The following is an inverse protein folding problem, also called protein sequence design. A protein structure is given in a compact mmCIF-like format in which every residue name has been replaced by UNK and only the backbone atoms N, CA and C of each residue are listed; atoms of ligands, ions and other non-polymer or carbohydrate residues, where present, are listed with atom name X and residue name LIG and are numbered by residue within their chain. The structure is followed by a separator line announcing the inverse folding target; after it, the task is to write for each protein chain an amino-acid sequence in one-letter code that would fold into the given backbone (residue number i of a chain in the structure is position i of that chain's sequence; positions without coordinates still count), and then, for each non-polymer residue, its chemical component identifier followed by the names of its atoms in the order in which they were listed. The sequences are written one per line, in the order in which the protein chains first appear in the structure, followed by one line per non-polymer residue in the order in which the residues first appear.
data_IF_466772780093
#
_entry.id   IF_466772780093
#
_cell.length_a   1.000
_cell.length_b   1.000
_cell.length_c   1.000
_cell.angle_alpha   90.00
_cell.angle_beta   90.00
_cell.angle_gamma   90.00
#
_symmetry.space_group_name_H-M   'P 1'
#
loop_
_entity.id
_entity.type
_entity.pdbx_description
1 polymer ?
#
# COMPACT_ATOMS: atom_id res chain seq x y z
N UNK A 1 -1.74 -1.31 9.59
CA UNK A 1 -2.95 -0.62 9.01
C UNK A 1 -2.71 0.96 9.42
N UNK A 2 -2.36 1.83 8.15
CA UNK A 2 -2.87 3.10 8.06
C UNK A 2 -4.00 3.09 8.39
N UNK A 3 -4.55 4.00 9.69
CA UNK A 3 -6.51 4.23 9.45
C UNK A 3 -5.69 5.93 8.49
N UNK A 4 -7.05 5.78 7.70
CA UNK A 4 -7.69 7.00 6.90
C UNK A 4 -8.55 7.84 8.70
N UNK A 5 -8.25 9.21 8.03
CA UNK A 5 -8.87 10.25 9.22
C UNK A 5 -10.09 10.23 9.06
N UNK A 6 -10.83 9.26 9.47
CA UNK A 6 -12.19 9.05 9.06
C UNK A 6 -12.90 8.62 10.92
N UNK A 7 -13.65 9.01 11.41
CA UNK A 7 -14.80 9.48 12.32
C UNK A 7 -15.38 7.89 12.46
N UNK A 8 -14.71 7.55 13.39
CA UNK A 8 -15.24 5.85 14.10
C UNK A 8 -16.71 5.87 13.85
N UNK A 9 -17.86 6.55 13.52
CA UNK A 9 -18.93 6.35 12.60
C UNK A 9 -19.34 6.18 11.24
N UNK A 10 -18.07 6.72 10.61
CA UNK A 10 -18.14 6.35 8.85
C UNK A 10 -17.61 4.80 8.68
N UNK A 11 -16.86 4.49 9.67
CA UNK A 11 -16.40 2.96 9.51
C UNK A 11 -17.65 2.19 8.90
N UNK A 12 -16.90 1.06 7.84
CA UNK A 12 -18.03 0.04 7.71
C UNK A 12 -18.15 -1.51 9.02
N UNK A 13 -19.31 -1.93 8.99
CA UNK A 13 -19.34 -2.92 9.76
C UNK A 13 -17.64 -3.86 9.96
N UNK A 14 -17.07 -3.77 8.65
CA UNK A 14 -16.45 -4.79 8.49
C UNK A 14 -14.82 -3.81 9.04
N UNK A 15 -14.73 -2.64 9.25
CA UNK A 15 -13.50 -1.83 9.80
C UNK A 15 -14.01 -1.53 11.16
N UNK A 16 -15.15 -1.53 11.73
CA UNK A 16 -15.19 -1.94 12.95
C UNK A 16 -14.90 -3.13 14.04
N UNK A 17 -15.10 -3.92 13.26
CA UNK A 17 -15.26 -5.11 13.67
C UNK A 17 -13.13 -5.96 13.62
N UNK A 18 -12.74 -5.00 12.74
CA UNK A 18 -11.33 -5.09 12.51
C UNK A 18 -11.14 -3.90 13.78
N UNK A 19 -11.17 -3.05 13.91
CA UNK A 19 -10.89 -2.25 14.94
C UNK A 19 -11.21 -3.19 16.33
N UNK A 20 -11.93 -3.59 16.29
CA UNK A 20 -12.35 -4.04 18.16
C UNK A 20 -11.47 -5.18 18.13
N UNK A 21 -11.05 -5.97 17.05
CA UNK A 21 -10.46 -7.06 17.10
C UNK A 21 -8.65 -6.97 17.26
N UNK A 22 -8.43 -6.39 16.90
CA UNK A 22 -6.52 -5.76 16.34
C UNK A 22 -6.26 -4.57 16.73
N UNK A 23 -7.03 -3.30 16.92
CA UNK A 23 -6.51 -2.26 17.74
C UNK A 23 -5.99 -2.64 19.18
N UNK A 24 -5.07 -1.87 19.71
CA UNK A 24 -4.97 -1.79 20.99
C UNK A 24 -4.95 -1.13 22.03
N UNK A 25 -5.70 0.48 21.14
CA UNK A 25 -6.45 1.42 21.81
C UNK A 25 -7.98 0.87 22.76
N UNK A 26 -7.94 1.28 23.55
CA UNK A 26 -8.81 0.61 24.99
C UNK A 26 -10.40 1.52 24.36
N UNK A 27 -10.11 2.50 24.56
CA UNK A 27 -11.43 3.71 24.07
C UNK A 27 -11.75 3.68 22.68
N UNK A 28 -10.69 3.62 21.67
CA UNK A 28 -11.42 3.37 20.62
C UNK A 28 -11.75 1.53 20.20
N UNK A 29 -11.83 0.99 20.71
CA UNK A 29 -12.33 -0.60 20.54
C UNK A 29 -13.61 -0.42 21.67
N UNK A 30 -13.65 0.55 22.65
CA UNK A 30 -15.28 0.72 23.46
C UNK A 30 -15.63 1.25 22.01
N UNK A 31 -15.34 2.50 21.99
CA UNK A 31 -16.29 3.51 20.44
C UNK A 31 -16.93 2.36 19.51
N UNK A 32 -15.66 1.82 18.66
CA UNK A 32 -16.39 0.80 17.47
C UNK A 32 -17.01 -0.27 18.35
N UNK A 33 -17.19 -0.67 19.50
CA UNK A 33 -17.69 -1.88 20.14
C UNK A 33 -19.38 -1.13 20.21
N UNK A 34 -19.33 0.23 20.51
CA UNK A 34 -20.62 0.91 20.67
C UNK A 34 -21.69 1.33 19.61
N UNK A 35 -20.88 1.74 18.46
CA UNK A 35 -21.22 1.87 17.48
C UNK A 35 -21.69 0.67 16.72
N UNK A 36 -20.89 -0.27 16.48
CA UNK A 36 -21.65 -1.72 15.98
C UNK A 36 -22.51 -2.25 16.86
N UNK A 37 -23.01 -1.84 18.11
CA UNK A 37 -23.95 -2.57 18.63
C UNK A 37 -25.15 -1.79 18.61
N UNK A 38 -25.03 -0.28 18.11
CA UNK A 38 -25.68 0.77 17.81
C UNK A 38 -26.89 0.30 16.32
N UNK A 39 -25.64 -0.69 15.66
CA UNK A 39 -26.67 -0.90 14.16
C UNK A 39 -27.58 -2.11 14.11
N UNK A 40 -27.65 -2.50 15.38
CA UNK A 40 -29.03 -3.30 16.15
C UNK A 40 -28.70 -4.88 14.71
N UNK A 41 -27.60 -5.61 14.39
CA UNK A 41 -26.97 -6.78 13.21
C UNK A 41 -28.52 -7.58 13.84
N UNK A 42 -29.06 -8.43 12.48
CA UNK A 42 -29.80 -9.71 12.73
C UNK A 42 -28.76 -11.14 12.96
N UNK A 43 -28.97 -12.10 13.88
CA UNK A 43 -28.04 -13.19 13.77
C UNK A 43 -27.19 -13.32 12.48
N UNK A 44 -28.60 -13.52 10.83
CA UNK A 44 -27.95 -13.49 10.29
C UNK A 44 -26.80 -12.64 9.33
N UNK A 45 -27.19 -11.37 9.54
CA UNK A 45 -26.10 -9.93 8.89
C UNK A 45 -25.15 -10.31 10.11
N UNK A 46 -24.66 -10.55 11.50
CA UNK A 46 -23.75 -10.68 12.32
C UNK A 46 -23.28 -12.26 11.69
N UNK A 47 -23.31 -13.27 11.14
CA UNK A 47 -23.12 -14.53 10.60
C UNK A 47 -22.33 -14.01 9.36
N UNK A 48 -22.91 -13.29 8.46
CA UNK A 48 -22.47 -12.78 7.31
C UNK A 48 -21.39 -11.98 7.30
N UNK A 49 -21.23 -10.58 8.61
CA UNK A 49 -20.64 -9.77 8.84
C UNK A 49 -18.95 -10.90 9.33
N UNK A 50 -18.72 -11.99 10.27
CA UNK A 50 -17.88 -12.29 10.49
C UNK A 50 -17.54 -13.54 9.42
N UNK A 51 -18.37 -13.75 8.73
CA UNK A 51 -17.40 -14.52 6.67
C UNK A 51 -17.29 -13.67 6.26
N UNK A 52 -17.50 -12.41 5.85
CA UNK A 52 -16.72 -11.19 5.47
C UNK A 52 -15.42 -10.80 5.38
N UNK A 53 -15.56 -10.88 7.22
CA UNK A 53 -14.25 -10.22 8.43
C UNK A 53 -13.11 -11.52 7.87
N UNK A 54 -13.57 -12.81 7.74
CA UNK A 54 -12.26 -13.74 7.62
C UNK A 54 -11.88 -13.75 6.08
N UNK A 55 -12.93 -13.43 5.34
CA UNK A 55 -12.36 -12.99 3.91
C UNK A 55 -11.68 -11.27 3.69
N UNK A 56 -11.69 -10.67 4.44
CA UNK A 56 -11.30 -9.11 4.05
C UNK A 56 -9.72 -9.60 4.79
N UNK A 57 -9.16 -10.24 5.83
CA UNK A 57 -8.04 -10.54 7.04
C UNK A 57 -7.63 -11.60 5.42
N UNK A 58 -8.00 -12.10 5.03
CA UNK A 58 -7.10 -13.42 4.08
C UNK A 58 -6.76 -12.61 2.94
N UNK A 59 -7.44 -11.75 2.17
CA UNK A 59 -7.07 -10.72 1.17
C UNK A 59 -5.94 -9.01 1.83
N UNK A 60 -6.17 -9.22 2.89
CA UNK A 60 -4.92 -8.27 3.68
C UNK A 60 -3.90 -9.06 3.22
N UNK A 61 -3.63 -10.18 3.84
CA UNK A 61 -2.70 -11.23 3.81
C UNK A 61 -2.10 -11.02 2.86
N UNK A 62 -2.69 -11.84 1.22
CA UNK A 62 -2.79 -11.79 0.09
C UNK A 62 -2.36 -10.58 -0.71
N UNK A 63 -2.56 -9.07 -0.24
CA UNK A 63 -1.88 -7.98 -1.00
C UNK A 63 -0.16 -7.68 0.19
N UNK A 64 -0.45 -8.41 1.32
CA UNK A 64 0.79 -7.88 1.89
C UNK A 64 2.41 -8.62 1.27
N UNK A 65 1.90 -9.68 0.73
CA UNK A 65 2.29 -10.72 0.06
C UNK A 65 2.33 -10.83 -1.56
N UNK A 66 1.75 -9.95 -2.36
CA UNK A 66 1.66 -10.22 -3.53
C UNK A 66 2.97 -9.08 -4.07
N UNK A 67 3.52 -9.78 -5.02
CA UNK A 67 4.29 -9.34 -5.93
C UNK A 67 4.23 -8.28 -6.76
N UNK A 68 5.23 -7.10 -7.23
CA UNK A 68 5.05 -6.52 -8.11
C UNK A 68 5.22 -7.47 -9.48
N UNK A 69 4.23 -6.83 -10.49
CA UNK A 69 4.61 -7.14 -11.95
C UNK A 69 5.19 -6.99 -12.35
N UNK A 70 5.69 -7.44 -13.71
CA UNK A 70 6.80 -6.77 -14.89
C UNK A 70 6.74 -5.37 -15.08
N UNK A 71 5.67 -4.84 -15.11
CA UNK A 71 5.18 -3.77 -15.78
C UNK A 71 5.14 -2.42 -14.38
N UNK A 72 5.21 -2.61 -13.64
CA UNK A 72 5.39 -2.23 -12.32
C UNK A 72 6.87 -2.13 -12.05
N UNK A 73 7.40 -2.86 -12.09
CA UNK A 73 9.18 -2.99 -11.82
C UNK A 73 10.05 -2.40 -12.83
N UNK A 74 9.19 -2.05 -13.99
CA UNK A 74 9.54 -1.69 -15.33
C UNK A 74 10.04 0.07 -14.86
N UNK A 75 8.26 0.04 -14.61
CA UNK A 75 7.94 1.34 -14.31
C UNK A 75 8.96 2.27 -12.94
N UNK A 76 9.44 1.89 -11.95
CA UNK A 76 10.01 1.97 -10.82
C UNK A 76 11.78 2.13 -11.33
N UNK A 77 11.49 1.43 -12.09
CA UNK A 77 12.93 1.48 -12.51
C UNK A 77 13.69 2.38 -13.80
N UNK A 78 12.46 2.48 -14.47
CA UNK A 78 13.35 3.70 -15.52
C UNK A 78 12.64 5.02 -15.52
N UNK A 79 11.81 5.25 -14.96
CA UNK A 79 11.34 7.32 -14.46
C UNK A 79 11.87 7.27 -13.23
N UNK A 80 13.09 7.19 -12.40
CA UNK A 80 13.69 7.92 -11.70
C UNK A 80 14.80 8.80 -12.02
N UNK A 81 15.16 7.98 -13.34
CA UNK A 81 16.02 8.42 -14.34
C UNK A 81 15.74 9.65 -15.58
N UNK A 82 14.44 9.38 -16.31
CA UNK A 82 13.90 9.98 -17.17
C UNK A 82 12.85 11.39 -16.78
N UNK A 83 12.41 11.15 -15.26
CA UNK A 83 11.36 12.20 -15.02
C UNK A 83 12.71 12.75 -13.81
N UNK A 84 12.72 14.27 -14.30
CA UNK A 84 12.96 15.21 -13.27
C UNK A 84 12.91 15.29 -11.77
N UNK A 85 13.32 15.48 -11.00
CA UNK A 85 13.04 15.64 -9.92
C UNK A 85 11.73 16.46 -9.43
N UNK A 86 11.80 17.25 -10.29
CA UNK A 86 10.98 18.78 -9.84
C UNK A 86 9.54 18.97 -10.63
N UNK A 87 8.59 17.90 -11.09
CA UNK A 87 7.19 18.20 -11.27
C UNK A 87 6.56 16.98 -11.37
N UNK A 88 7.78 15.94 -12.34
CA UNK A 88 6.84 14.72 -13.01
C UNK A 88 6.44 13.18 -12.10
N UNK A 89 7.79 12.72 -11.49
CA UNK A 89 7.40 11.90 -10.63
C UNK A 89 6.23 11.11 -9.48
N UNK A 90 4.89 12.38 -10.24
CA UNK A 90 3.90 12.14 -9.44
C UNK A 90 3.53 10.70 -9.55
N UNK A 91 4.01 10.27 -11.22
CA UNK A 91 3.23 8.47 -10.91
C UNK A 91 3.68 7.47 -10.05
N UNK A 92 5.07 7.45 -9.94
CA UNK A 92 5.80 6.54 -9.03
C UNK A 92 5.49 6.83 -7.51
N UNK A 93 5.96 7.79 -6.92
CA UNK A 93 5.56 8.43 -5.85
C UNK A 93 3.97 7.84 -5.58
N UNK A 94 3.17 8.62 -6.84
CA UNK A 94 1.17 7.88 -6.06
C UNK A 94 1.52 6.58 -6.08
N UNK A 95 2.03 5.75 -6.67
CA UNK A 95 1.87 4.74 -6.74
C UNK A 95 2.25 3.82 -5.42
N UNK A 96 3.82 3.92 -4.91
CA UNK A 96 4.03 3.96 -3.74
C UNK A 96 3.46 4.49 -2.46
N UNK A 97 2.66 5.64 -2.48
CA UNK A 97 1.61 6.12 -1.85
C UNK A 97 0.48 5.27 -1.69
N UNK A 98 0.02 4.85 -2.79
CA UNK A 98 -0.81 3.59 -3.06
C UNK A 98 -0.68 2.26 -2.34
N UNK A 99 0.34 1.48 -2.38
CA UNK A 99 1.20 0.51 -2.03
C UNK A 99 1.46 0.91 -0.55
N UNK A 100 1.62 1.63 0.00
CA UNK A 100 1.50 2.09 2.05
C UNK A 100 -0.02 1.96 2.00
N UNK A 101 -0.96 3.08 1.54
CA UNK A 101 -2.50 2.73 1.66
C UNK A 101 -3.17 1.71 1.77
N UNK A 102 -2.77 0.83 0.90
CA UNK A 102 -3.40 -0.17 1.11
C UNK A 102 -2.56 -1.54 1.50
N UNK A 103 -1.36 -1.36 2.27
CA UNK A 103 -1.13 -2.35 2.97
C UNK A 103 -0.01 -3.52 1.91
N UNK A 104 0.42 -2.91 1.07
CA UNK A 104 1.41 -4.03 -0.74
C UNK A 104 3.11 -3.93 0.25
N UNK A 105 3.17 -4.55 1.36
CA UNK A 105 4.55 -4.45 1.82
C UNK A 105 5.43 -5.01 0.84
N UNK A 106 5.56 -6.09 -0.06
CA UNK A 106 6.46 -6.72 -0.85
C UNK A 106 6.26 -5.94 -1.88
N UNK A 107 5.61 -5.50 -2.40
CA UNK A 107 5.70 -4.36 -3.45
C UNK A 107 5.93 -3.40 -3.26
N UNK A 108 5.85 -2.36 -2.12
CA UNK A 108 7.43 -1.17 -1.00
C UNK A 108 8.53 -1.86 -1.85
N UNK A 109 9.29 -2.79 -0.61
CA UNK A 109 10.28 -3.39 -0.67
C UNK A 109 10.74 -3.66 -2.50
N UNK A 110 10.14 -4.06 -3.53
CA UNK A 110 10.97 -4.51 -4.23
C UNK A 110 10.51 -3.10 -5.38
N UNK A 111 9.80 -2.17 -5.23
CA UNK A 111 9.32 -0.54 -5.67
C UNK A 111 11.11 -0.06 -5.36
N UNK A 112 11.14 -0.06 -4.03
CA UNK A 112 12.51 0.41 -3.73
C UNK A 112 13.45 0.17 -4.31
N UNK A 113 13.91 -1.48 -4.46
CA UNK A 113 15.07 -2.27 -4.85
C UNK A 113 15.30 -1.72 -6.77
N UNK A 114 13.72 -1.33 -7.34
CA UNK A 114 13.86 -1.42 -8.41
C UNK A 114 14.00 0.09 -8.85
N UNK A 115 13.44 0.94 -8.01
CA UNK A 115 14.07 2.44 -7.64
C UNK A 115 16.15 2.33 -7.56
N UNK A 116 16.42 1.48 -7.18
CA UNK A 116 17.89 1.55 -6.51
C UNK A 116 18.71 1.09 -8.31
N UNK A 117 18.46 0.66 -8.30
CA UNK A 117 18.97 -0.72 -9.26
C UNK A 117 18.93 0.06 -10.92
N UNK A 118 17.99 1.10 -10.75
CA UNK A 118 17.10 1.88 -11.86
C UNK A 118 18.35 2.84 -11.94
N UNK A 119 18.62 3.45 -11.21
CA UNK A 119 19.38 4.68 -10.29
C UNK A 119 21.01 3.97 -10.92
N UNK A 120 21.21 3.37 -10.59
CA UNK A 120 22.51 2.58 -10.76
C UNK A 120 23.18 2.06 -11.86
N UNK A 121 21.99 1.77 -12.92
CA UNK A 121 22.43 1.06 -14.26
C UNK A 121 22.32 2.23 -15.01
N UNK A 122 21.87 3.22 -15.04
CA UNK A 122 21.63 4.66 -15.56
C UNK A 122 23.01 5.39 -15.27
N UNK A 123 22.97 5.58 -14.11
CA UNK A 123 24.56 5.85 -13.65
C UNK A 123 25.58 5.42 -14.34
N UNK A 124 25.90 3.89 -14.46
CA UNK A 124 27.27 3.45 -15.60
C UNK A 124 26.59 3.71 -16.88
N UNK A 125 25.37 3.69 -17.48
CA UNK A 125 25.08 3.79 -19.31
C UNK A 125 26.20 5.35 -19.22
N UNK A 126 25.68 6.27 -17.93
CA UNK A 126 26.19 7.79 -18.63
C UNK A 126 27.54 7.73 -18.32
N UNK A 127 28.15 7.03 -17.70
CA UNK A 127 29.73 7.01 -17.45
C UNK A 127 30.08 6.18 -18.67
N UNK A 128 29.97 5.24 -19.10
CA UNK A 128 30.25 4.56 -20.58
C UNK A 128 29.72 5.66 -21.79
N UNK A 129 28.84 5.99 -21.72
CA UNK A 129 28.79 7.28 -23.00
C UNK A 129 29.51 8.54 -22.84
N UNK A 130 29.96 8.54 -21.94
CA UNK A 130 31.17 9.88 -21.62
C UNK A 130 32.23 9.41 -21.89
N UNK A 131 32.67 8.06 -21.65
CA UNK A 131 34.09 7.85 -22.23
C UNK A 131 34.52 7.35 -23.51
N UNK A 132 33.27 7.20 -24.18
CA UNK A 132 33.13 6.65 -25.91
C UNK A 132 33.31 8.49 -26.55
N UNK A 133 32.26 9.47 -25.89
CA UNK A 133 32.59 10.57 -26.33
C UNK A 133 33.38 11.06 -26.14
N UNK A 134 34.42 10.94 -25.91
CA UNK A 134 36.07 11.76 -24.98
C UNK A 134 37.03 11.03 -26.09
N UNK A 135 36.32 9.22 -26.16
CA UNK A 135 37.60 9.01 -27.21
C UNK A 135 37.69 8.99 -29.21
N UNK A 136 36.31 9.78 -29.16
CA UNK A 136 35.66 10.00 -30.84
C UNK A 136 36.37 11.73 -30.54
#
# INVERSE_FOLDING_TARGET
MHYTNKEIFQHSNIELLDTIKTDRNKVRIDHAKKELARRNLTKEQEYKLNTEYIQYKKNQKQRAETSLTNEEFLTFFILPFFIAKNKNDQFSESEMDRFKKHGFNKKIKQATIAKTIGFIFWFFILVIVAVIARNM
#
